data_IF_500860278461
#
_entry.id   IF_500860278461
#
_cell.length_a   1.000
_cell.length_b   1.000
_cell.length_c   1.000
_cell.angle_alpha   90.00
_cell.angle_beta   90.00
_cell.angle_gamma   90.00
#
_symmetry.space_group_name_H-M   'P 1'
#
loop_
_entity.id
_entity.type
_entity.pdbx_description
1 polymer ?
#
# COMPACT_ATOMS: atom_id res chain seq x y z
N UNK A 1 56.62 45.32 -22.63
CA UNK A 1 56.90 43.98 -22.21
C UNK A 1 55.52 43.70 -21.69
N UNK A 2 54.14 42.91 -22.56
CA UNK A 2 53.04 42.64 -22.93
C UNK A 2 52.59 41.57 -22.99
N UNK A 3 52.31 40.35 -21.82
CA UNK A 3 51.79 39.21 -21.52
C UNK A 3 50.32 38.94 -21.95
N UNK A 4 50.30 38.70 -23.19
CA UNK A 4 49.02 38.14 -23.18
C UNK A 4 48.44 36.75 -22.75
N UNK A 5 47.77 36.56 -21.83
CA UNK A 5 47.11 35.83 -21.05
C UNK A 5 45.82 35.56 -22.05
N UNK A 6 46.35 33.97 -22.76
CA UNK A 6 45.13 33.57 -23.45
C UNK A 6 44.27 32.69 -22.83
N UNK A 7 43.23 32.90 -22.82
CA UNK A 7 41.74 32.46 -22.16
C UNK A 7 41.64 30.98 -22.88
N UNK A 8 41.50 30.16 -22.12
CA UNK A 8 40.86 28.77 -22.71
C UNK A 8 38.97 28.62 -22.07
N UNK A 9 38.46 29.12 -23.25
CA UNK A 9 37.22 28.76 -23.43
C UNK A 9 36.56 27.39 -23.07
N UNK A 10 36.87 26.53 -22.35
CA UNK A 10 36.08 25.25 -22.47
C UNK A 10 34.55 24.88 -22.92
N UNK A 11 34.51 24.90 -23.58
CA UNK A 11 33.13 24.43 -23.92
C UNK A 11 32.71 23.44 -23.27
N UNK A 12 31.76 23.29 -22.62
CA UNK A 12 30.55 21.90 -21.55
C UNK A 12 29.88 21.27 -22.90
N UNK A 13 30.44 20.60 -23.50
CA UNK A 13 29.18 19.62 -24.32
C UNK A 13 28.46 18.83 -23.31
N UNK A 14 26.96 19.93 -23.38
CA UNK A 14 25.84 18.96 -22.50
C UNK A 14 25.44 17.81 -23.44
N UNK A 15 26.07 16.51 -23.51
CA UNK A 15 25.62 15.79 -24.12
C UNK A 15 24.20 15.40 -22.90
N UNK A 16 23.20 15.48 -24.20
CA UNK A 16 21.99 15.42 -23.70
C UNK A 16 21.39 14.15 -23.75
N UNK A 17 21.85 13.21 -23.20
CA UNK A 17 21.56 11.65 -23.13
C UNK A 17 19.79 11.61 -23.01
N UNK A 18 19.63 11.68 -24.13
CA UNK A 18 17.50 11.27 -23.97
C UNK A 18 18.20 9.71 -24.16
N UNK A 19 17.87 9.28 -22.49
CA UNK A 19 17.44 7.72 -22.17
C UNK A 19 15.99 7.68 -22.18
N UNK A 20 15.63 7.15 -23.71
CA UNK A 20 14.08 6.89 -23.24
C UNK A 20 14.52 5.78 -22.62
N UNK A 21 13.44 6.12 -21.39
CA UNK A 21 13.42 4.64 -20.39
C UNK A 21 12.49 3.38 -21.26
N UNK A 22 13.74 2.68 -21.63
CA UNK A 22 13.27 1.02 -22.21
C UNK A 22 12.60 0.97 -20.76
N UNK A 23 11.14 0.37 -21.33
CA UNK A 23 10.20 -0.03 -20.48
C UNK A 23 10.87 -1.66 -19.76
N UNK A 24 10.86 -1.62 -18.88
CA UNK A 24 11.81 -2.38 -18.24
C UNK A 24 11.20 -3.64 -18.76
N UNK A 25 11.66 -5.07 -19.65
CA UNK A 25 10.56 -5.91 -20.13
C UNK A 25 10.43 -6.53 -19.12
N UNK A 26 8.65 -6.72 -18.81
CA UNK A 26 7.73 -7.62 -18.31
C UNK A 26 8.19 -8.88 -17.52
N UNK A 27 8.66 -9.02 -16.65
CA UNK A 27 9.08 -10.18 -15.95
C UNK A 27 7.93 -10.84 -15.49
N UNK A 28 7.88 -12.39 -15.94
CA UNK A 28 7.04 -12.65 -15.50
C UNK A 28 7.07 -13.18 -13.81
N UNK A 29 5.79 -13.43 -13.27
CA UNK A 29 6.02 -13.13 -11.87
C UNK A 29 6.15 -14.97 -11.44
N UNK A 30 7.19 -14.70 -10.52
CA UNK A 30 8.11 -16.00 -9.98
C UNK A 30 6.45 -17.20 -9.43
N UNK A 31 6.36 -18.02 -9.76
CA UNK A 31 5.31 -19.14 -9.96
C UNK A 31 5.73 -19.33 -8.27
N UNK A 32 6.26 -19.43 -7.48
CA UNK A 32 6.57 -19.65 -5.81
C UNK A 32 5.67 -18.81 -5.58
N UNK A 33 5.70 -17.48 -5.58
CA UNK A 33 5.33 -16.47 -5.48
C UNK A 33 3.90 -16.39 -5.45
N UNK A 34 3.32 -16.87 -6.53
CA UNK A 34 1.87 -16.90 -6.89
C UNK A 34 1.22 -17.98 -6.10
N UNK A 35 2.09 -19.37 -6.08
CA UNK A 35 1.50 -20.44 -5.54
C UNK A 35 1.13 -20.29 -3.77
N UNK A 36 2.29 -19.63 -3.37
CA UNK A 36 2.26 -18.98 -2.06
C UNK A 36 1.12 -18.00 -1.87
N UNK A 37 0.72 -17.08 -2.57
CA UNK A 37 -0.75 -16.30 -2.83
C UNK A 37 -1.92 -16.87 -2.74
N UNK A 38 -1.79 -17.67 -3.76
CA UNK A 38 -3.18 -18.72 -4.04
C UNK A 38 -3.53 -19.73 -2.41
N UNK A 39 -2.39 -20.34 -1.75
CA UNK A 39 -2.72 -21.24 -0.77
C UNK A 39 -2.64 -19.87 0.54
N UNK A 40 -2.30 -18.94 0.63
CA UNK A 40 -2.81 -17.80 1.85
C UNK A 40 -4.01 -17.50 1.71
N UNK A 41 -4.67 -17.85 0.39
CA UNK A 41 -6.03 -17.00 0.34
C UNK A 41 -7.01 -18.12 -0.23
N UNK A 42 -6.84 -19.76 -0.09
CA UNK A 42 -7.36 -20.42 0.20
C UNK A 42 -8.00 -20.52 1.48
N UNK A 43 -6.72 -20.70 2.51
CA UNK A 43 -6.50 -20.35 3.75
C UNK A 43 -6.87 -18.99 4.38
N UNK A 44 -7.13 -18.02 3.78
CA UNK A 44 -7.82 -17.00 4.53
C UNK A 44 -9.29 -16.53 4.05
N UNK A 45 -9.47 -17.55 3.09
CA UNK A 45 -11.00 -17.44 2.76
C UNK A 45 -11.81 -18.87 3.77
N UNK A 46 -11.23 -19.39 4.28
CA UNK A 46 -11.26 -21.04 5.18
C UNK A 46 -11.22 -20.11 7.23
N UNK A 47 -11.05 -18.74 6.83
CA UNK A 47 -10.55 -18.15 7.97
C UNK A 47 -9.36 -18.93 8.79
N UNK A 48 -8.87 -19.21 8.31
CA UNK A 48 -7.41 -19.84 8.72
C UNK A 48 -6.00 -18.90 8.59
N UNK A 49 -6.33 -17.74 9.20
CA UNK A 49 -5.18 -17.37 9.39
C UNK A 49 -3.70 -17.76 9.92
N UNK A 50 -3.89 -18.62 10.63
CA UNK A 50 -2.43 -19.48 11.49
C UNK A 50 -1.84 -19.97 9.99
N UNK A 51 -2.58 -20.48 8.83
CA UNK A 51 -1.65 -20.70 7.82
C UNK A 51 -1.56 -20.08 6.85
N UNK A 52 -2.56 -18.98 6.60
CA UNK A 52 -2.76 -18.08 5.30
C UNK A 52 -1.73 -16.95 5.33
N UNK A 53 -1.14 -16.50 6.75
CA UNK A 53 -0.08 -15.53 7.43
C UNK A 53 1.36 -16.17 6.89
N UNK A 54 1.86 -17.41 7.35
CA UNK A 54 2.82 -17.50 7.43
C UNK A 54 3.23 -18.02 5.12
N UNK A 55 1.56 -18.31 4.97
CA UNK A 55 1.78 -18.27 2.91
C UNK A 55 2.15 -17.00 2.57
N UNK A 56 1.15 -16.17 2.94
CA UNK A 56 1.34 -14.72 2.37
C UNK A 56 2.75 -13.63 2.84
N UNK A 57 2.92 -14.07 4.23
CA UNK A 57 4.57 -13.80 4.60
C UNK A 57 5.67 -14.07 3.86
N UNK A 58 5.65 -15.92 3.34
CA UNK A 58 6.80 -16.26 2.20
C UNK A 58 6.69 -15.26 0.95
N UNK A 59 5.60 -15.44 0.96
CA UNK A 59 5.52 -14.60 -0.78
C UNK A 59 5.73 -13.22 -0.63
N UNK A 60 5.38 -12.21 0.64
CA UNK A 60 6.10 -10.93 0.61
C UNK A 60 8.07 -10.74 0.86
N UNK A 61 8.52 -12.02 1.19
CA UNK A 61 10.27 -12.21 1.88
C UNK A 61 10.19 -12.39 -0.07
N UNK A 62 9.78 -13.39 -0.79
CA UNK A 62 10.29 -13.56 -2.11
C UNK A 62 10.16 -12.34 -2.86
N UNK A 63 9.31 -11.36 -2.68
CA UNK A 63 9.02 -10.12 -3.68
C UNK A 63 9.97 -8.81 -3.18
N UNK A 64 10.14 -8.81 -1.56
CA UNK A 64 11.00 -8.08 -1.33
C UNK A 64 12.58 -8.99 -1.96
N UNK A 65 12.68 -10.19 -2.11
CA UNK A 65 14.23 -10.27 -2.53
C UNK A 65 14.65 -9.85 -4.31
N UNK A 66 13.65 -10.34 -4.70
CA UNK A 66 13.21 -9.89 -6.28
C UNK A 66 12.03 -9.77 -6.39
N UNK A 67 11.42 -8.54 -7.51
CA UNK A 67 10.17 -8.18 -7.31
C UNK A 67 9.71 -8.45 -8.74
N UNK A 68 8.78 -9.15 -8.79
CA UNK A 68 8.31 -10.02 -9.78
C UNK A 68 7.04 -9.67 -10.64
N UNK A 69 5.93 -9.71 -9.34
CA UNK A 69 4.60 -8.98 -9.43
C UNK A 69 4.53 -7.83 -10.00
N UNK A 70 3.26 -7.75 -11.01
CA UNK A 70 2.88 -6.34 -11.22
C UNK A 70 2.38 -5.63 -9.76
N UNK A 71 1.82 -4.42 -10.23
CA UNK A 71 1.62 -3.34 -8.83
C UNK A 71 0.29 -3.81 -8.71
N UNK A 72 -0.48 -4.60 -9.82
CA UNK A 72 -2.13 -4.69 -8.88
C UNK A 72 -1.61 -6.29 -7.79
N UNK A 73 -1.18 -7.15 -8.50
CA UNK A 73 -0.91 -8.53 -7.49
C UNK A 73 -0.02 -8.17 -6.17
N UNK A 74 0.84 -7.31 -6.28
CA UNK A 74 1.83 -6.83 -5.06
C UNK A 74 0.81 -6.21 -4.18
N UNK A 75 0.03 -5.23 -4.65
CA UNK A 75 -0.73 -4.42 -3.59
C UNK A 75 -1.87 -5.45 -3.03
N UNK A 76 -2.54 -6.58 -4.07
CA UNK A 76 -3.58 -7.58 -3.58
C UNK A 76 -2.48 -8.49 -1.99
N UNK A 77 -1.46 -9.13 -2.55
CA UNK A 77 -0.34 -9.51 -1.56
C UNK A 77 -0.13 -9.11 -0.05
N UNK A 78 0.47 -7.67 -0.39
CA UNK A 78 0.53 -7.15 0.86
C UNK A 78 -0.89 -6.56 1.82
N UNK A 79 -2.07 -6.16 0.97
CA UNK A 79 -3.38 -5.78 1.76
C UNK A 79 -3.58 -7.33 2.38
N UNK A 80 -3.42 -8.04 1.41
CA UNK A 80 -4.19 -9.73 2.25
C UNK A 80 -3.73 -10.33 3.33
N UNK A 81 -1.73 -10.05 3.48
CA UNK A 81 -1.23 -10.21 4.52
C UNK A 81 -1.61 -9.45 5.82
N UNK A 82 -2.05 -7.62 5.53
CA UNK A 82 -2.22 -6.98 6.93
C UNK A 82 -3.17 -7.31 7.26
N UNK A 83 -4.23 -7.47 6.30
CA UNK A 83 -5.53 -8.11 6.85
C UNK A 83 -5.86 -9.09 7.84
N UNK A 84 -5.42 -10.48 7.27
CA UNK A 84 -4.90 -11.42 7.82
C UNK A 84 -4.58 -10.90 8.99
N UNK A 85 -3.14 -10.38 9.27
CA UNK A 85 -2.72 -10.08 10.53
C UNK A 85 -3.67 -9.52 11.69
N UNK A 86 -4.84 -8.39 10.83
CA UNK A 86 -5.97 -7.17 11.38
C UNK A 86 -6.67 -8.54 11.82
N UNK A 87 -7.25 -9.30 11.44
CA UNK A 87 -8.39 -9.66 11.80
C UNK A 87 -7.74 -11.00 12.78
N UNK A 88 -6.51 -11.83 12.48
CA UNK A 88 -5.47 -12.44 13.79
C UNK A 88 -5.83 -11.91 15.15
N UNK A 89 -5.96 -10.16 15.32
CA UNK A 89 -5.48 -9.03 15.93
C UNK A 89 -4.03 -8.85 16.51
N UNK A 90 -2.77 -9.38 15.08
CA UNK A 90 -1.53 -9.00 15.98
C UNK A 90 -1.76 -7.65 14.76
N UNK A 91 -2.18 -6.88 15.61
CA UNK A 91 -2.79 -4.99 15.12
C UNK A 91 -1.28 -4.18 14.42
N UNK A 92 -0.12 -4.95 15.95
CA UNK A 92 1.48 -4.15 15.26
C UNK A 92 1.80 -5.26 14.02
N UNK A 93 1.03 -6.36 13.92
CA UNK A 93 2.24 -6.32 12.28
C UNK A 93 1.16 -5.97 11.17
N UNK A 94 -0.14 -6.27 11.05
CA UNK A 94 -0.77 -5.43 10.12
C UNK A 94 -0.22 -4.18 10.14
N UNK A 95 -0.24 -3.25 11.56
CA UNK A 95 0.03 -1.67 10.82
C UNK A 95 1.40 -1.71 10.40
N UNK A 96 2.43 -2.48 10.68
CA UNK A 96 3.84 -2.38 10.09
C UNK A 96 3.65 -2.52 8.61
N UNK A 97 2.82 -3.96 8.41
CA UNK A 97 2.98 -4.05 7.13
C UNK A 97 2.05 -3.14 5.81
N UNK A 98 1.08 -2.62 6.50
CA UNK A 98 0.34 -1.51 5.70
C UNK A 98 1.19 -0.25 5.40
N UNK A 99 2.20 0.51 6.82
CA UNK A 99 3.14 0.76 6.33
C UNK A 99 3.78 0.68 5.33
N UNK A 100 4.44 -0.58 5.73
CA UNK A 100 5.68 -1.04 4.24
C UNK A 100 5.30 -0.69 2.92
N UNK A 101 3.33 -1.24 2.74
CA UNK A 101 2.42 -1.14 1.47
C UNK A 101 2.62 0.47 1.26
N UNK A 102 2.45 1.59 1.84
CA UNK A 102 2.33 3.02 2.02
C UNK A 102 3.99 3.45 1.80
N UNK A 103 4.75 2.77 2.19
CA UNK A 103 6.10 3.63 1.65
C UNK A 103 6.06 2.69 0.43
N UNK A 104 5.94 2.12 -0.34
CA UNK A 104 6.42 1.74 -1.80
C UNK A 104 5.14 2.61 -2.63
N UNK A 105 3.86 2.51 -2.29
CA UNK A 105 2.89 2.86 -3.13
C UNK A 105 2.20 3.90 -2.00
N UNK A 106 2.12 5.10 -1.60
CA UNK A 106 1.71 6.09 -0.71
C UNK A 106 0.43 6.38 -1.19
N UNK A 107 -0.59 6.57 -2.24
CA UNK A 107 -1.36 7.15 -2.86
C UNK A 107 -2.42 5.47 -2.96
N UNK A 108 -1.99 4.50 -2.44
CA UNK A 108 -3.29 3.41 -3.22
C UNK A 108 -4.21 3.26 -1.91
N UNK A 109 -5.60 3.79 -1.99
CA UNK A 109 -6.82 3.92 -1.35
C UNK A 109 -6.44 2.68 -0.21
N UNK A 110 -6.71 1.51 -0.48
CA UNK A 110 -7.10 0.23 0.66
C UNK A 110 -5.63 0.17 1.66
N UNK A 111 -4.47 0.12 1.09
CA UNK A 111 -3.94 0.36 2.34
C UNK A 111 -3.89 1.46 3.20
N UNK A 112 -4.57 2.57 3.28
CA UNK A 112 -5.05 3.52 3.87
C UNK A 112 -6.25 3.72 4.50
N UNK A 113 -6.79 2.56 4.10
CA UNK A 113 -8.25 2.54 4.39
C UNK A 113 -7.97 1.08 5.88
N UNK A 114 -7.93 0.02 5.36
CA UNK A 114 -6.64 -0.35 6.56
C UNK A 114 -6.34 -0.38 7.71
N UNK A 115 -4.88 0.73 7.24
CA UNK A 115 -4.77 1.34 8.37
C UNK A 115 -6.06 1.99 9.21
N UNK A 116 -6.52 2.62 8.93
CA UNK A 116 -8.03 3.88 9.58
C UNK A 116 -8.23 2.06 10.36
N UNK A 117 -9.00 1.37 9.73
CA UNK A 117 -9.24 0.20 10.74
C UNK A 117 -8.35 -0.53 11.76
N UNK A 118 -7.22 -0.30 11.19
CA UNK A 118 -6.01 -1.14 12.37
C UNK A 118 -6.28 -0.02 13.39
N UNK A 119 -5.96 1.55 13.42
CA UNK A 119 -6.33 2.34 14.57
C UNK A 119 -7.21 2.43 14.92
N UNK A 120 -8.85 2.18 14.47
CA UNK A 120 -9.69 1.78 14.83
C UNK A 120 -9.65 0.40 16.11
N UNK A 121 -9.22 -0.40 15.64
CA UNK A 121 -9.35 -1.63 16.60
C UNK A 121 -8.17 -1.02 17.63
N UNK A 122 -7.13 -0.33 17.52
CA UNK A 122 -6.17 0.07 18.49
C UNK A 122 -6.75 1.15 19.30
N UNK A 123 -8.25 1.81 19.03
CA UNK A 123 -8.86 2.51 20.16
C UNK A 123 -8.23 3.74 19.63
N UNK A 124 -7.53 3.99 18.18
CA UNK A 124 -6.65 5.45 17.92
C UNK A 124 -7.62 6.50 17.03
N UNK A 125 -8.65 6.89 17.49
CA UNK A 125 -9.37 7.20 16.76
C UNK A 125 -8.99 8.35 15.95
N UNK A 126 -7.91 9.67 16.23
CA UNK A 126 -7.35 10.44 15.81
C UNK A 126 -6.69 9.77 14.65
N UNK A 127 -5.74 8.92 14.50
CA UNK A 127 -4.80 8.08 13.10
C UNK A 127 -5.97 7.39 12.38
N UNK A 128 -7.36 6.67 13.21
CA UNK A 128 -8.44 6.57 12.62
C UNK A 128 -9.09 7.24 11.19
N UNK A 129 -9.32 8.73 11.86
CA UNK A 129 -9.88 9.80 11.05
C UNK A 129 -9.18 9.67 10.22
N UNK A 130 -7.91 10.03 10.06
CA UNK A 130 -6.34 10.92 9.21
C UNK A 130 -6.13 9.87 7.92
N UNK A 131 -6.08 8.54 8.63
CA UNK A 131 -6.01 7.39 7.79
C UNK A 131 -7.56 6.94 6.69
N UNK A 132 -8.94 7.56 7.18
CA UNK A 132 -9.70 7.39 7.00
C UNK A 132 -9.84 8.45 5.48
N UNK A 133 -9.52 9.78 5.96
CA UNK A 133 -10.13 10.54 4.95
C UNK A 133 -8.55 10.91 3.79
N UNK A 134 -7.55 10.43 3.98
CA UNK A 134 -6.57 9.53 3.02
C UNK A 134 -7.09 8.54 2.26
N UNK A 135 -7.84 7.75 2.42
CA UNK A 135 -8.21 6.66 1.98
C UNK A 135 -9.04 7.05 0.79
N UNK A 136 -10.03 8.46 1.24
CA UNK A 136 -11.14 8.91 0.06
C UNK A 136 -10.38 9.49 -0.79
N UNK A 137 -9.45 10.45 -0.57
CA UNK A 137 -8.74 11.53 -1.28
C UNK A 137 -7.76 10.82 -2.46
N UNK A 138 -7.53 9.88 -1.87
CA UNK A 138 -7.12 8.72 -2.89
C UNK A 138 -7.60 7.45 -4.27
N UNK A 139 -9.05 7.89 -3.64
CA UNK A 139 -10.28 6.27 -4.09
C UNK A 139 -10.17 6.21 -5.59
N UNK A 140 -9.61 7.46 -6.58
CA UNK A 140 -9.16 7.43 -7.65
C UNK A 140 -7.99 6.09 -8.48
N UNK A 141 -7.26 5.97 -7.27
CA UNK A 141 -6.09 4.73 -7.78
C UNK A 141 -6.47 3.22 -7.10
N UNK A 142 -7.76 3.21 -6.71
CA UNK A 142 -8.18 1.63 -6.48
C UNK A 142 -7.77 0.59 -7.84
N UNK A 143 -8.32 -0.28 -7.82
CA UNK A 143 -7.53 -1.69 -8.63
C UNK A 143 -8.83 -1.45 -9.28
N UNK A 144 -8.78 -1.16 -10.85
CA UNK A 144 -10.22 -1.58 -11.23
C UNK A 144 -11.14 -3.00 -11.18
N UNK A 145 -12.16 -2.12 -10.70
CA UNK A 145 -13.14 -3.32 -9.71
C UNK A 145 -13.13 -3.68 -8.67
N UNK A 146 -12.21 -2.76 -7.91
CA UNK A 146 -12.83 -3.07 -6.31
C UNK A 146 -13.12 -1.35 -6.28
N UNK A 147 -14.25 -1.67 -5.20
CA UNK A 147 -14.72 -0.79 -4.67
C UNK A 147 -14.69 -0.42 -2.90
N UNK A 148 -14.73 0.97 -2.63
CA UNK A 148 -14.13 1.71 -1.55
C UNK A 148 -15.27 1.05 0.05
N UNK A 149 -14.95 0.54 0.98
CA UNK A 149 -15.77 0.22 1.54
C UNK A 149 -16.49 1.15 2.47
N UNK A 150 -17.65 1.05 2.93
CA UNK A 150 -18.76 2.06 3.23
C UNK A 150 -18.18 2.47 4.74
N UNK A 151 -17.62 3.18 5.35
CA UNK A 151 -17.78 3.26 7.14
C UNK A 151 -18.36 3.37 7.86
N UNK A 152 -19.28 3.67 7.41
CA UNK A 152 -20.88 4.32 8.30
C UNK A 152 -21.28 2.30 8.66
N UNK A 153 -20.93 1.38 8.05
CA UNK A 153 -21.24 -0.15 8.24
C UNK A 153 -20.08 -1.16 8.39
N UNK A 154 -19.25 -0.65 8.48
CA UNK A 154 -17.61 -1.47 8.54
C UNK A 154 -17.33 -1.61 9.80
N UNK A 155 -17.37 -2.92 10.31
CA UNK A 155 -17.10 -3.07 11.72
C UNK A 155 -16.42 -2.68 12.53
N UNK A 156 -14.68 -2.62 12.26
CA UNK A 156 -13.91 -1.52 12.55
C UNK A 156 -14.10 -0.61 13.54
N UNK A 157 -15.15 0.59 12.61
CA UNK A 157 -15.60 2.17 13.37
C UNK A 157 -16.79 1.81 14.01
N UNK A 158 -17.45 1.07 14.25
CA UNK A 158 -18.65 0.56 15.18
C UNK A 158 -18.99 1.72 16.51
N UNK A 159 -17.16 1.04 17.01
CA UNK A 159 -16.93 1.66 18.45
C UNK A 159 -17.00 3.52 18.05
N UNK A 160 -17.11 3.54 17.56
CA UNK A 160 -17.27 5.32 17.22
C UNK A 160 -18.38 6.00 16.76
N UNK A 161 -19.18 5.40 16.43
CA UNK A 161 -20.24 6.00 15.99
C UNK A 161 -20.77 6.68 16.94
N UNK A 162 -20.52 6.95 18.16
CA UNK A 162 -20.73 8.09 19.24
C UNK A 162 -20.24 9.09 19.39
N UNK A 163 -19.14 8.75 18.65
CA UNK A 163 -18.11 9.95 18.39
C UNK A 163 -18.40 11.30 17.68
N UNK A 164 -18.71 12.03 18.43
CA UNK A 164 -19.21 13.26 17.47
C UNK A 164 -17.85 13.74 16.14
N UNK A 165 -16.38 13.93 16.52
CA UNK A 165 -15.23 14.29 15.48
C UNK A 165 -15.25 13.04 14.71
N UNK A 166 -15.45 11.92 15.10
CA UNK A 166 -15.74 10.50 13.92
C UNK A 166 -16.72 10.88 12.89
N UNK A 167 -18.26 10.73 13.77
CA UNK A 167 -19.29 11.05 12.94
C UNK A 167 -18.91 12.11 11.98
N UNK A 168 -18.62 13.27 12.29
CA UNK A 168 -18.02 15.12 11.42
C UNK A 168 -16.99 14.43 10.30
N UNK A 169 -16.26 13.23 10.42
CA UNK A 169 -14.93 13.38 10.05
C UNK A 169 -15.80 12.54 8.53
N UNK A 170 -16.73 11.39 8.58
CA UNK A 170 -17.23 10.95 7.58
C UNK A 170 -18.08 11.42 7.24
N UNK A 171 -18.85 12.14 8.16
CA UNK A 171 -20.48 13.83 6.48
C UNK A 171 -19.39 14.47 6.07
N UNK A 172 -17.75 14.59 5.88
CA UNK A 172 -17.05 15.18 5.40
C UNK A 172 -16.36 14.13 4.35
N UNK A 173 -15.99 13.16 4.12
CA UNK A 173 -15.37 11.97 3.26
C UNK A 173 -16.42 12.36 1.91
N UNK A 174 -15.22 12.74 1.09
CA UNK A 174 -15.35 12.83 -0.65
C UNK A 174 -16.08 11.60 -1.03
N UNK A 175 -17.01 11.70 -1.27
CA UNK A 175 -18.24 9.65 -1.57
C UNK A 175 -18.62 9.77 -3.09
N UNK A 176 -17.86 10.99 -3.93
CA UNK A 176 -17.97 11.26 -5.38
C UNK A 176 -17.24 10.42 -6.00
#
# INVERSE_FOLDING_TARGET
MNRHRLGFILAAILINSCLSEAKAPIQKPNPQTLSLMEQGSAFYLEHDFKRAIPAYQKALDLEKEERTLDQTLWRVLVDNLGMAYGISGDLKKAKDTFQYGLSKDPKYPMFHYNMACTYAEMDDVDNAIAYLKRAFDYKQNMIKGERMPDPWTDSSFQRFMKNDKFIDALKGLNRD
#
